data_IF_515106039638
#
_entry.id   IF_515106039638
#
_cell.length_a   1.000
_cell.length_b   1.000
_cell.length_c   1.000
_cell.angle_alpha   90.00
_cell.angle_beta   90.00
_cell.angle_gamma   90.00
#
_symmetry.space_group_name_H-M   'P 1'
#
loop_
_entity.id
_entity.type
_entity.pdbx_description
1 polymer ?
#
# COMPACT_ATOMS: atom_id res chain seq x y z
N UNK A 1 12.05 5.09 21.67
CA UNK A 1 11.42 4.86 20.40
C UNK A 1 9.75 4.48 21.28
N UNK A 2 9.11 5.30 21.64
CA UNK A 2 7.44 4.83 21.64
C UNK A 2 7.17 4.01 20.69
N UNK A 3 6.61 2.59 21.10
CA UNK A 3 5.88 1.81 19.61
C UNK A 3 4.77 2.64 19.39
N UNK A 4 4.29 3.21 18.34
CA UNK A 4 3.61 3.84 18.27
C UNK A 4 2.43 2.75 17.68
N UNK A 5 1.76 2.23 17.77
CA UNK A 5 0.47 1.46 17.81
C UNK A 5 -0.01 2.00 16.13
N UNK A 6 -0.20 1.17 15.69
CA UNK A 6 -0.45 2.10 14.48
C UNK A 6 -1.67 0.79 13.32
N UNK A 7 -1.34 -0.64 13.88
CA UNK A 7 -1.83 -1.99 13.19
C UNK A 7 -3.51 -1.88 13.21
N UNK A 8 -4.52 -1.96 12.63
CA UNK A 8 -5.97 -2.02 13.21
C UNK A 8 -6.33 -4.02 13.31
N UNK A 9 -7.27 -3.83 14.18
CA UNK A 9 -7.60 -5.38 14.95
C UNK A 9 -9.15 -5.28 14.50
N UNK A 10 -9.73 -5.15 13.56
CA UNK A 10 -10.76 -5.70 13.21
C UNK A 10 -11.19 -7.03 13.28
N UNK A 11 -12.31 -7.81 13.95
CA UNK A 11 -13.04 -8.75 13.58
C UNK A 11 -13.87 -9.07 12.40
N UNK A 12 -14.05 -10.29 12.57
CA UNK A 12 -14.78 -10.66 11.17
C UNK A 12 -15.99 -10.38 11.01
N UNK A 13 -16.59 -10.09 12.49
CA UNK A 13 -18.09 -9.75 12.94
C UNK A 13 -17.71 -8.08 11.89
N UNK A 14 -16.44 -7.51 12.40
CA UNK A 14 -16.87 -5.76 12.22
C UNK A 14 -16.21 -5.46 10.81
N UNK A 15 -15.70 -6.61 10.23
CA UNK A 15 -15.65 -6.89 8.44
C UNK A 15 -16.81 -7.19 8.10
N UNK A 16 -17.42 -7.75 8.35
CA UNK A 16 -18.93 -8.26 7.78
C UNK A 16 -19.73 -6.95 8.06
N UNK A 17 -19.58 -6.22 9.04
CA UNK A 17 -20.53 -4.78 9.47
C UNK A 17 -19.80 -3.83 8.32
N UNK A 18 -18.80 -3.45 8.18
CA UNK A 18 -17.73 -2.32 7.52
C UNK A 18 -18.53 -2.90 5.80
N UNK A 19 -18.25 -4.44 5.34
CA UNK A 19 -18.91 -4.34 4.17
C UNK A 19 -20.50 -4.34 3.91
N UNK A 20 -20.94 -4.32 4.66
CA UNK A 20 -22.15 -3.94 4.84
C UNK A 20 -22.77 -2.70 4.64
N UNK A 21 -22.71 -1.69 5.79
CA UNK A 21 -22.86 -0.68 6.40
C UNK A 21 -22.14 0.29 5.10
N UNK A 22 -20.72 0.09 4.77
CA UNK A 22 -20.46 0.82 3.87
C UNK A 22 -21.01 0.68 2.55
N UNK A 23 -20.48 -0.39 2.06
CA UNK A 23 -20.95 -0.95 0.59
C UNK A 23 -21.78 -1.51 -0.04
N UNK A 24 -23.02 -1.66 1.16
CA UNK A 24 -24.42 -2.83 1.09
C UNK A 24 -24.09 -4.02 0.24
N UNK A 25 -23.17 -4.77 0.81
CA UNK A 25 -22.41 -5.87 0.78
C UNK A 25 -23.25 -6.89 1.35
N UNK A 26 -23.81 -8.28 1.49
CA UNK A 26 -23.77 -9.09 1.89
C UNK A 26 -22.67 -9.96 2.11
N UNK A 27 -21.74 -10.15 2.84
CA UNK A 27 -20.48 -11.34 2.91
C UNK A 27 -21.02 -12.67 3.29
N UNK A 28 -21.05 -13.78 2.19
CA UNK A 28 -21.30 -15.39 2.19
C UNK A 28 -20.18 -15.91 3.05
N UNK A 29 -18.32 -15.55 1.95
CA UNK A 29 -17.39 -16.24 2.92
C UNK A 29 -16.34 -14.91 2.54
N UNK A 30 -15.37 -15.70 3.50
CA UNK A 30 -14.35 -14.39 4.67
C UNK A 30 -13.23 -15.50 4.58
N UNK A 31 -11.91 -14.91 4.38
CA UNK A 31 -11.15 -15.11 4.76
C UNK A 31 -9.90 -13.90 4.76
N UNK A 32 -9.35 -13.84 6.13
CA UNK A 32 -8.44 -13.34 6.44
C UNK A 32 -7.01 -13.33 5.74
N UNK A 33 -6.38 -12.27 5.21
CA UNK A 33 -5.28 -12.42 4.31
C UNK A 33 -3.81 -11.65 5.11
N UNK A 34 -2.82 -12.48 4.74
CA UNK A 34 -1.99 -11.74 5.38
C UNK A 34 -1.39 -10.37 5.37
N UNK A 35 -1.16 -9.79 6.70
CA UNK A 35 -0.93 -8.60 6.55
C UNK A 35 0.02 -8.00 7.14
N UNK A 36 0.96 -7.11 6.73
CA UNK A 36 1.98 -6.29 7.80
C UNK A 36 0.96 -4.81 8.50
N UNK A 37 1.63 -3.63 8.48
CA UNK A 37 0.53 -2.49 9.15
C UNK A 37 -0.43 -2.67 9.19
N UNK A 38 -0.82 -2.99 7.89
CA UNK A 38 -2.38 -3.22 7.27
C UNK A 38 -3.40 -4.25 8.04
N UNK A 39 -4.46 -4.19 7.77
CA UNK A 39 -5.39 -5.93 7.51
C UNK A 39 -6.37 -5.71 6.78
N UNK A 40 -6.41 -7.00 5.72
CA UNK A 40 -7.40 -7.16 4.95
C UNK A 40 -8.16 -8.80 4.62
N UNK A 41 -9.02 -8.62 4.33
CA UNK A 41 -9.97 -9.98 4.04
C UNK A 41 -10.38 -10.34 2.43
N UNK A 42 -10.10 -11.14 2.07
CA UNK A 42 -10.69 -11.30 0.92
C UNK A 42 -12.33 -12.15 1.55
N UNK A 43 -13.59 -11.12 0.53
CA UNK A 43 -14.90 -11.51 0.64
C UNK A 43 -15.26 -12.08 -0.86
N UNK A 44 -16.17 -12.73 -0.55
CA UNK A 44 -17.36 -13.06 -1.89
C UNK A 44 -18.42 -12.60 -1.40
N UNK A 45 -19.28 -11.81 -1.65
CA UNK A 45 -21.00 -11.37 -1.51
C UNK A 45 -21.93 -12.25 -2.04
N UNK A 46 -22.99 -11.98 -1.45
CA UNK A 46 -24.52 -12.28 -2.04
C UNK A 46 -24.66 -11.51 -3.72
N UNK A 47 -24.97 -12.08 -4.62
CA UNK A 47 -25.51 -11.70 -5.64
C UNK A 47 -26.24 -10.54 -5.46
N UNK A 48 -27.17 -10.41 -5.12
CA UNK A 48 -28.21 -9.60 -4.27
C UNK A 48 -27.41 -8.15 -3.51
N UNK A 49 -27.79 -7.12 -4.09
CA UNK A 49 -26.85 -6.12 -3.09
C UNK A 49 -27.24 -4.51 -3.15
N UNK A 50 -27.25 -3.54 -2.59
CA UNK A 50 -27.62 -2.45 -2.16
C UNK A 50 -26.65 -1.12 -2.85
N UNK A 51 -25.75 -1.75 -3.08
CA UNK A 51 -25.05 -1.03 -3.79
C UNK A 51 -24.95 -0.48 -5.57
N UNK A 52 -25.37 1.08 -5.64
CA UNK A 52 -25.43 1.51 -6.94
C UNK A 52 -24.51 1.75 -7.89
N UNK A 53 -23.49 1.88 -7.24
CA UNK A 53 -22.09 1.64 -7.74
C UNK A 53 -21.30 0.78 -8.23
N UNK A 54 -21.87 -0.47 -8.35
CA UNK A 54 -21.37 -1.94 -8.82
C UNK A 54 -22.42 -2.04 -9.87
N UNK A 55 -22.02 -2.25 -11.03
CA UNK A 55 -22.97 -2.36 -11.86
C UNK A 55 -22.35 -3.96 -12.43
N UNK A 56 -21.73 -5.17 -11.80
CA UNK A 56 -21.34 -6.36 -11.90
C UNK A 56 -20.34 -6.84 -11.10
N UNK A 57 -20.96 -7.48 -10.28
CA UNK A 57 -20.30 -7.94 -9.47
C UNK A 57 -18.65 -9.41 -10.06
N UNK A 58 -17.34 -8.68 -9.15
CA UNK A 58 -16.35 -9.63 -9.81
C UNK A 58 -16.46 -11.07 -9.67
N UNK A 59 -16.21 -11.88 -10.28
CA UNK A 59 -16.50 -13.34 -10.39
C UNK A 59 -15.72 -13.85 -8.69
N UNK A 60 -13.79 -13.28 -8.82
CA UNK A 60 -13.09 -13.53 -7.59
C UNK A 60 -13.89 -12.81 -6.30
N UNK A 61 -14.73 -12.08 -6.34
CA UNK A 61 -14.77 -11.27 -5.19
C UNK A 61 -14.28 -9.89 -4.50
N UNK A 62 -14.02 -9.68 -3.57
CA UNK A 62 -13.17 -8.55 -3.17
C UNK A 62 -12.43 -8.18 -2.14
N UNK A 63 -10.85 -7.47 -1.56
CA UNK A 63 -10.71 -7.38 -0.97
C UNK A 63 -11.30 -5.95 0.07
N UNK A 64 -11.83 -6.46 1.04
CA UNK A 64 -11.86 -5.49 2.30
C UNK A 64 -10.35 -4.87 2.84
N UNK A 65 -9.94 -4.31 2.68
CA UNK A 65 -8.63 -3.66 3.11
C UNK A 65 -9.04 -2.63 4.19
N UNK A 66 -8.23 -2.25 5.61
CA UNK A 66 -7.84 -1.44 6.33
C UNK A 66 -6.88 -0.90 6.76
N UNK A 67 -6.36 0.31 6.23
CA UNK A 67 -4.84 0.99 6.08
C UNK A 67 -4.83 1.65 7.56
N UNK A 68 -3.76 1.13 8.03
CA UNK A 68 -2.97 1.59 9.37
C UNK A 68 -3.90 3.06 9.07
N UNK A 69 -3.21 3.28 10.83
CA UNK A 69 -3.83 4.34 11.28
C UNK A 69 -2.57 5.60 10.74
N UNK A 70 -1.56 5.77 10.58
CA UNK A 70 -0.55 6.75 10.02
C UNK A 70 -0.66 7.07 8.72
N UNK A 71 -1.31 5.72 7.88
CA UNK A 71 -1.18 5.82 6.29
C UNK A 71 -2.65 6.62 6.02
N UNK A 72 -3.46 6.76 7.32
CA UNK A 72 -4.69 6.88 7.11
C UNK A 72 -5.14 8.43 7.35
N UNK A 73 -3.79 8.91 8.13
CA UNK A 73 -3.90 10.13 8.60
C UNK A 73 -3.05 10.95 7.55
N UNK A 74 -2.42 10.30 6.20
CA UNK A 74 -1.84 11.13 5.17
C UNK A 74 -2.65 11.69 4.09
N UNK A 75 -3.01 12.95 3.73
CA UNK A 75 -3.57 13.60 2.69
C UNK A 75 -3.26 13.08 1.85
N UNK A 76 -4.29 12.91 0.84
CA UNK A 76 -4.22 12.71 -0.66
C UNK A 76 -3.64 11.35 -1.15
N UNK A 77 -3.40 10.12 0.67
CA UNK A 77 -2.98 8.93 0.37
C UNK A 77 -3.87 7.79 -0.50
N UNK A 78 -5.32 7.98 -0.16
CA UNK A 78 -6.15 7.30 -0.90
C UNK A 78 -6.27 7.55 -2.50
N UNK A 79 -6.66 8.69 -2.54
CA UNK A 79 -7.43 9.34 -3.82
C UNK A 79 -5.73 9.09 -4.93
N UNK A 80 -4.30 9.11 -4.26
CA UNK A 80 -3.48 8.86 -5.28
C UNK A 80 -3.22 7.41 -5.25
N UNK A 81 -3.37 6.79 -4.81
CA UNK A 81 -3.04 5.35 -4.92
C UNK A 81 -4.26 4.80 -5.43
N UNK A 82 -5.70 5.08 -5.42
CA UNK A 82 -7.14 4.61 -6.55
C UNK A 82 -6.50 5.28 -7.72
N UNK A 83 -5.86 6.34 -7.80
CA UNK A 83 -6.08 6.96 -9.08
C UNK A 83 -4.79 6.09 -9.71
N UNK A 84 -3.63 5.83 -8.92
CA UNK A 84 -2.82 5.30 -10.28
C UNK A 84 -3.20 3.26 -10.41
N UNK A 85 -3.75 3.06 -9.47
CA UNK A 85 -4.35 1.43 -10.23
C UNK A 85 -5.42 1.70 -10.98
N UNK A 86 -6.34 2.57 -11.05
CA UNK A 86 -7.23 2.98 -12.14
C UNK A 86 -6.76 3.25 -13.38
N UNK A 87 -5.26 4.07 -13.35
CA UNK A 87 -4.72 4.44 -14.56
C UNK A 87 -3.44 3.18 -14.71
N UNK A 88 -2.99 2.29 -14.23
CA UNK A 88 -2.23 1.24 -14.33
C UNK A 88 -3.33 0.06 -15.23
N UNK A 89 -4.80 0.29 -14.63
CA UNK A 89 -5.90 -0.77 -15.79
C UNK A 89 -5.89 0.30 -16.59
N UNK A 90 -5.72 1.19 -17.40
CA UNK A 90 -5.98 1.90 -18.36
C UNK A 90 -4.86 1.37 -19.23
N UNK A 91 -4.04 0.76 -18.51
CA UNK A 91 -2.73 1.16 -19.32
C UNK A 91 -2.72 -0.63 -19.50
N UNK A 92 -3.04 -1.32 -19.41
CA UNK A 92 -3.76 -3.19 -19.95
C UNK A 92 -2.87 -3.60 -18.43
N UNK A 93 -2.44 -3.26 -17.50
CA UNK A 93 -1.72 -4.02 -16.28
C UNK A 93 -2.99 -3.93 -15.29
N UNK A 94 -3.16 -5.61 -15.33
CA UNK A 94 -4.14 -6.25 -14.35
C UNK A 94 -4.00 -5.94 -12.61
N UNK A 95 -4.02 -4.73 -12.36
CA UNK A 95 -4.07 -4.17 -10.44
C UNK A 95 -5.89 -4.37 -10.40
N UNK A 96 -5.56 -3.93 -9.09
CA UNK A 96 -6.98 -4.08 -8.54
C UNK A 96 -8.06 -2.69 -8.83
N UNK A 97 -9.39 -3.12 -8.71
CA UNK A 97 -10.06 -1.49 -8.90
C UNK A 97 -10.70 -1.09 -7.47
N UNK A 98 -10.90 -0.18 -7.64
CA UNK A 98 -11.24 0.58 -6.24
C UNK A 98 -12.83 0.90 -6.50
N UNK A 99 -13.82 0.15 -5.57
CA UNK A 99 -15.26 -0.09 -5.45
C UNK A 99 -15.49 1.44 -4.50
N UNK A 100 -16.58 1.99 -5.26
CA UNK A 100 -17.28 3.35 -4.98
C UNK A 100 -18.31 2.45 -3.64
N UNK A 101 -17.85 2.97 -2.48
CA UNK A 101 -19.39 2.76 -1.23
C UNK A 101 -20.18 3.29 -1.23
N UNK A 102 -21.38 2.88 -0.43
CA UNK A 102 -22.58 4.14 -0.63
C UNK A 102 -22.69 5.77 -1.01
N UNK A 103 -21.51 6.05 -0.38
CA UNK A 103 -21.71 7.70 -0.81
C UNK A 103 -20.86 8.13 -2.14
N UNK A 104 -20.72 6.86 -2.85
CA UNK A 104 -19.66 7.28 -5.02
C UNK A 104 -18.07 7.71 -3.76
N UNK A 105 -17.57 7.61 -2.77
CA UNK A 105 -16.50 7.73 -2.34
C UNK A 105 -15.75 6.08 -2.43
N UNK A 106 -14.19 6.20 -3.22
CA UNK A 106 -13.74 4.71 -2.87
C UNK A 106 -13.06 4.54 -1.52
N UNK A 107 -13.50 5.17 -0.54
CA UNK A 107 -12.53 4.78 0.58
C UNK A 107 -13.29 5.80 1.91
N UNK A 108 -13.13 5.44 2.95
CA UNK A 108 -13.65 6.16 4.04
C UNK A 108 -12.89 5.97 4.87
N UNK A 109 -13.03 7.05 6.43
CA UNK A 109 -12.60 6.71 7.35
C UNK A 109 -13.44 6.32 8.42
N UNK A 110 -13.03 5.43 9.35
CA UNK A 110 -13.60 4.59 10.37
C UNK A 110 -13.22 4.30 11.63
N UNK A 111 -13.68 4.61 12.79
CA UNK A 111 -13.26 4.30 14.00
C UNK A 111 -13.23 3.14 14.35
N UNK A 112 -11.79 2.17 14.77
CA UNK A 112 -11.38 1.11 14.47
C UNK A 112 -10.55 0.59 15.63
N UNK A 113 -11.13 -0.74 16.38
CA UNK A 113 -9.28 -1.01 17.26
C UNK A 113 -8.08 -1.32 16.98
N UNK A 114 -7.48 -1.01 17.14
CA UNK A 114 -5.81 -1.06 16.85
C UNK A 114 -5.29 -2.80 17.70
N UNK A 115 -4.22 -2.97 17.18
CA UNK A 115 -3.23 -3.91 18.17
C UNK A 115 -2.50 -3.85 18.99
N UNK A 116 -3.30 -4.52 20.09
CA UNK A 116 -2.37 -4.22 21.24
C UNK A 116 -2.85 -2.84 21.83
N UNK A 117 -3.98 -1.99 21.47
CA UNK A 117 -4.35 -1.27 22.22
C UNK A 117 -5.05 -1.95 23.19
N UNK A 118 -4.55 -1.30 24.50
CA UNK A 118 -5.83 -1.60 25.58
C UNK A 118 -7.14 -0.85 25.67
N UNK A 119 -8.06 -1.18 25.38
CA UNK A 119 -9.71 -0.64 25.53
C UNK A 119 -9.56 1.07 26.11
N UNK A 120 -8.99 1.26 27.09
CA UNK A 120 -8.72 2.60 27.76
C UNK A 120 -7.63 3.77 26.92
N UNK A 121 -6.45 3.18 25.93
CA UNK A 121 -5.44 4.47 25.25
C UNK A 121 -5.93 4.85 24.21
N UNK A 122 -6.44 6.59 24.65
CA UNK A 122 -6.14 7.53 23.64
C UNK A 122 -6.80 7.40 22.30
N UNK A 123 -8.45 7.59 22.37
CA UNK A 123 -9.73 7.91 21.32
C UNK A 123 -9.35 6.99 20.35
N UNK A 124 -10.37 7.01 19.42
CA UNK A 124 -10.63 6.54 18.07
C UNK A 124 -9.68 7.13 17.00
N UNK A 125 -8.78 5.90 16.47
CA UNK A 125 -7.67 6.30 15.59
C UNK A 125 -8.85 6.08 14.52
N UNK A 126 -8.13 6.88 13.65
CA UNK A 126 -9.41 6.70 11.91
C UNK A 126 -8.54 5.91 11.56
N UNK A 127 -8.70 4.41 10.96
CA UNK A 127 -8.09 3.66 10.00
C UNK A 127 -9.35 4.44 8.60
N UNK A 128 -8.54 3.91 7.78
CA UNK A 128 -8.95 4.28 6.40
C UNK A 128 -9.53 3.09 5.86
N UNK A 129 -10.98 2.79 5.21
CA UNK A 129 -11.85 1.58 5.26
C UNK A 129 -12.05 1.72 3.12
N UNK A 130 -11.34 0.68 2.45
CA UNK A 130 -11.78 0.44 1.14
C UNK A 130 -11.57 -0.81 0.97
N UNK A 131 -12.62 -0.87 -0.37
CA UNK A 131 -12.61 -2.24 -0.65
C UNK A 131 -12.07 -2.15 -2.60
N UNK A 132 -11.63 -3.35 -2.69
CA UNK A 132 -10.65 -3.08 -3.43
C UNK A 132 -11.33 -4.54 -4.93
N UNK A 133 -11.22 -4.81 -6.00
CA UNK A 133 -11.29 -5.71 -6.82
C UNK A 133 -10.88 -6.91 -6.53
N UNK A 134 -10.88 -8.39 -5.97
CA UNK A 134 -9.91 -9.33 -5.66
C UNK A 134 -9.09 -9.56 -6.96
N UNK A 135 -7.52 -9.76 -7.06
CA UNK A 135 -6.84 -10.45 -8.14
C UNK A 135 -6.26 -12.26 -7.62
N UNK A 136 -6.53 -12.69 -8.05
CA UNK A 136 -6.36 -14.62 -7.42
C UNK A 136 -5.11 -14.34 -8.45
N UNK A 137 -4.66 -15.08 -7.95
CA UNK A 137 -3.13 -15.87 -7.91
C UNK A 137 -2.45 -16.11 -6.77
N UNK A 138 -1.40 -16.66 -7.38
CA UNK A 138 -0.43 -17.66 -6.09
C UNK A 138 0.74 -16.44 -5.26
N UNK A 139 0.72 -15.98 -4.31
CA UNK A 139 2.26 -15.53 -4.12
C UNK A 139 3.40 -15.98 -4.24
N UNK A 140 4.27 -15.02 -5.02
CA UNK A 140 5.75 -15.63 -5.81
C UNK A 140 6.51 -16.35 -4.63
N UNK A 141 6.56 -15.90 -3.39
CA UNK A 141 7.04 -16.53 -2.40
C UNK A 141 6.83 -17.99 -2.15
N UNK A 142 6.06 -18.49 -2.17
CA UNK A 142 5.43 -20.05 -2.46
C UNK A 142 5.34 -20.68 -3.81
N UNK A 143 6.41 -20.26 -5.01
CA UNK A 143 6.55 -20.51 -5.83
C UNK A 143 8.40 -20.57 -5.95
N UNK A 144 8.61 -22.04 -6.85
CA UNK A 144 9.92 -22.41 -7.10
C UNK A 144 10.30 -20.93 -8.77
N UNK A 145 11.40 -20.21 -8.62
CA UNK A 145 11.96 -19.32 -9.12
C UNK A 145 12.67 -20.21 -10.43
N UNK A 146 11.41 -19.79 -11.86
CA UNK A 146 12.34 -20.79 -12.86
C UNK A 146 12.84 -19.44 -14.07
N UNK A 147 13.56 -19.85 -14.71
CA UNK A 147 13.55 -18.99 -15.57
C UNK A 147 12.87 -18.46 -16.37
N UNK A 148 11.93 -18.74 -16.91
CA UNK A 148 10.65 -18.32 -17.60
C UNK A 148 9.94 -17.58 -16.64
N UNK A 149 9.60 -17.79 -15.05
CA UNK A 149 8.97 -17.17 -14.49
C UNK A 149 9.18 -15.82 -14.15
N UNK A 150 11.48 -15.81 -14.36
CA UNK A 150 11.84 -14.71 -13.51
C UNK A 150 11.99 -13.51 -15.09
N UNK A 151 11.80 -14.33 -15.89
CA UNK A 151 11.80 -13.71 -18.05
C UNK A 151 10.41 -12.35 -18.07
N UNK A 152 9.17 -13.54 -17.43
CA UNK A 152 7.83 -12.92 -17.39
C UNK A 152 8.27 -11.97 -16.24
N UNK A 153 8.38 -11.68 -15.39
CA UNK A 153 8.85 -10.95 -14.13
C UNK A 153 9.25 -9.53 -14.70
N UNK A 154 10.09 -9.41 -15.30
CA UNK A 154 11.20 -8.94 -16.30
C UNK A 154 10.10 -7.75 -17.14
N UNK A 155 9.32 -8.68 -17.71
CA UNK A 155 8.58 -8.31 -18.88
C UNK A 155 7.30 -7.20 -18.21
N UNK A 156 6.63 -7.74 -17.13
CA UNK A 156 5.75 -7.18 -16.41
C UNK A 156 6.43 -6.33 -15.49
N UNK A 157 7.78 -5.74 -15.20
CA UNK A 157 8.30 -4.38 -14.69
C UNK A 157 8.79 -3.73 -15.58
N UNK A 158 8.56 -3.94 -16.87
CA UNK A 158 9.32 -3.43 -17.56
C UNK A 158 7.67 -2.58 -18.19
N UNK A 159 6.39 -3.45 -18.47
CA UNK A 159 5.20 -3.08 -18.37
C UNK A 159 4.98 -2.09 -17.71
N UNK A 160 4.87 -2.13 -16.64
CA UNK A 160 4.95 -0.90 -14.85
C UNK A 160 5.58 -0.12 -15.30
N UNK A 161 6.75 -0.04 -15.48
CA UNK A 161 7.60 0.97 -15.74
C UNK A 161 6.99 2.39 -16.85
N UNK A 162 6.89 1.71 -18.09
CA UNK A 162 6.23 2.25 -18.87
C UNK A 162 4.81 3.00 -18.54
N UNK A 163 3.97 2.46 -18.08
CA UNK A 163 3.03 2.53 -17.69
C UNK A 163 2.59 4.06 -16.71
N UNK A 164 3.80 3.87 -15.90
CA UNK A 164 3.53 5.05 -15.07
C UNK A 164 3.95 6.17 -15.48
N UNK A 165 5.24 6.17 -16.60
CA UNK A 165 5.89 7.13 -16.84
C UNK A 165 4.94 8.75 -17.14
N UNK A 166 3.73 8.40 -17.59
CA UNK A 166 2.44 10.25 -17.78
C UNK A 166 1.78 9.87 -16.79
N UNK A 167 1.70 9.51 -15.54
CA UNK A 167 0.82 9.29 -14.52
C UNK A 167 1.32 10.44 -13.59
N UNK A 168 0.61 11.22 -12.85
CA UNK A 168 0.92 12.83 -12.58
C UNK A 168 -0.92 12.81 -11.47
N UNK A 169 -0.25 12.78 -10.03
CA UNK A 169 -0.98 13.21 -8.93
C UNK A 169 -0.85 13.77 -7.94
N UNK A 170 -1.10 14.86 -7.21
CA UNK A 170 -1.04 15.82 -6.09
C UNK A 170 -0.77 15.01 -4.87
N UNK A 171 -1.48 14.00 -4.99
CA UNK A 171 -1.27 13.02 -3.42
C UNK A 171 0.61 12.91 -3.25
N UNK A 172 1.01 12.57 -4.32
CA UNK A 172 2.85 11.99 -4.75
C UNK A 172 3.55 13.26 -4.29
N UNK A 173 3.20 14.10 -4.82
CA UNK A 173 4.18 15.72 -5.05
C UNK A 173 4.86 15.72 -3.35
N UNK A 174 4.40 16.07 -2.23
CA UNK A 174 4.72 15.90 -1.19
C UNK A 174 5.12 15.12 -0.30
N UNK A 175 4.93 13.46 -0.54
CA UNK A 175 5.20 12.66 0.11
C UNK A 175 6.75 12.38 0.24
N UNK A 176 7.33 12.58 1.30
CA UNK A 176 8.31 11.78 1.66
C UNK A 176 8.78 10.28 1.73
N UNK A 177 9.36 9.75 0.67
CA UNK A 177 10.00 8.13 0.66
C UNK A 177 10.82 8.11 2.08
N UNK A 178 11.24 7.53 2.63
CA UNK A 178 11.88 6.66 4.13
C UNK A 178 12.85 6.01 3.33
N UNK A 179 12.25 5.25 2.33
CA UNK A 179 13.38 4.28 1.47
C UNK A 179 14.12 4.90 0.45
N UNK A 180 15.36 6.22 0.31
CA UNK A 180 16.26 6.40 -0.91
C UNK A 180 17.12 6.94 0.22
N UNK A 181 18.13 7.45 -0.93
CA UNK A 181 19.73 7.26 -0.53
C UNK A 181 19.55 8.73 0.42
N UNK A 182 18.64 9.79 0.63
CA UNK A 182 19.03 10.72 1.61
C UNK A 182 18.48 10.20 2.81
N UNK A 183 18.29 9.12 3.24
CA UNK A 183 17.48 9.06 4.56
C UNK A 183 18.54 8.15 5.03
N UNK A 184 19.77 7.23 4.48
CA UNK A 184 20.53 6.21 4.76
C UNK A 184 21.03 6.28 5.95
N UNK A 185 21.71 7.79 5.95
CA UNK A 185 21.98 7.80 7.49
C UNK A 185 21.00 8.06 9.30
N UNK A 186 19.71 7.82 8.23
CA UNK A 186 19.35 7.57 9.94
C UNK A 186 18.41 6.32 10.05
N UNK A 187 19.16 5.00 9.65
CA UNK A 187 19.43 3.91 10.01
C UNK A 187 20.41 3.76 11.09
N UNK A 188 20.70 4.67 11.38
CA UNK A 188 21.65 4.59 13.12
C UNK A 188 20.54 4.30 14.11
N UNK A 189 19.64 5.04 13.88
CA UNK A 189 18.26 5.03 15.06
C UNK A 189 17.49 3.41 15.38
N UNK A 190 17.86 1.95 14.02
CA UNK A 190 17.27 1.33 14.01
C UNK A 190 17.96 -0.11 13.85
N UNK A 191 18.98 0.62 14.99
CA UNK A 191 20.33 -0.15 15.31
C UNK A 191 19.91 -2.00 16.23
N UNK A 192 18.74 -1.79 17.15
CA UNK A 192 18.28 -2.65 18.13
C UNK A 192 18.13 -3.89 17.03
N UNK A 193 18.26 -5.17 17.95
CA UNK A 193 17.90 -6.53 17.72
C UNK A 193 19.04 -6.78 16.64
N UNK A 194 19.89 -5.95 15.56
CA UNK A 194 21.08 -6.69 15.29
C UNK A 194 21.70 -6.88 15.45
N UNK A 195 22.44 -8.26 15.45
CA UNK A 195 23.75 -8.86 15.86
C UNK A 195 24.79 -8.20 16.01
N UNK A 196 25.87 -7.80 16.72
CA UNK A 196 27.13 -7.19 17.38
C UNK A 196 27.51 -7.27 15.65
N UNK A 197 28.38 -8.66 15.34
CA UNK A 197 29.19 -8.40 14.03
C UNK A 197 28.20 -7.69 12.51
N UNK A 198 27.00 -7.87 12.38
CA UNK A 198 26.29 -7.16 11.41
C UNK A 198 26.02 -5.67 11.51
N UNK A 199 25.66 -5.64 13.39
CA UNK A 199 26.00 -3.96 13.56
C UNK A 199 27.01 -3.22 13.15
N UNK A 200 28.29 -4.03 13.40
CA UNK A 200 29.89 -3.28 12.84
C UNK A 200 30.04 -3.30 11.54
N UNK A 201 29.29 -3.86 10.80
CA UNK A 201 29.48 -4.04 9.39
C UNK A 201 28.86 -2.42 8.82
N UNK A 202 27.24 -2.74 9.38
CA UNK A 202 26.34 -1.44 9.10
C UNK A 202 26.82 -0.39 9.11
N UNK A 203 27.16 -0.34 10.43
CA UNK A 203 28.05 1.25 11.16
C UNK A 203 29.45 1.10 10.23
N UNK A 204 30.31 0.68 9.71
CA UNK A 204 31.27 0.67 8.72
C UNK A 204 30.45 1.64 7.41
N UNK A 205 29.77 0.90 6.91
CA UNK A 205 29.06 1.69 6.01
C UNK A 205 28.77 3.01 5.94
N UNK A 206 28.28 3.53 7.05
CA UNK A 206 27.51 4.16 7.34
C UNK A 206 28.33 5.68 7.90
N UNK A 207 29.55 5.03 8.33
CA UNK A 207 30.82 5.85 8.64
C UNK A 207 31.41 6.48 7.20
N UNK A 208 31.49 6.12 5.97
CA UNK A 208 31.90 5.83 4.89
C UNK A 208 30.51 7.14 3.98
N UNK A 209 29.24 6.75 4.05
CA UNK A 209 28.52 7.49 3.66
C UNK A 209 28.90 9.35 3.64
N UNK A 210 29.23 10.05 4.34
CA UNK A 210 29.31 11.27 3.93
C UNK A 210 29.99 11.48 3.06
N UNK A 211 31.64 10.98 2.84
CA UNK A 211 32.60 11.14 2.34
C UNK A 211 32.19 10.63 0.90
N UNK A 212 31.70 9.32 0.48
CA UNK A 212 31.46 8.50 -0.65
C UNK A 212 30.02 8.69 -1.54
N UNK A 213 28.95 8.94 -0.72
CA UNK A 213 28.13 9.08 -0.95
C UNK A 213 27.40 10.39 -1.15
N UNK A 214 27.50 10.97 -0.01
CA UNK A 214 26.53 12.30 0.38
C UNK A 214 27.05 13.20 -0.37
N UNK A 215 28.23 13.45 -0.55
CA UNK A 215 29.43 14.33 -1.64
C UNK A 215 28.77 14.44 -2.81
N UNK A 216 28.24 13.01 -3.32
CA UNK A 216 28.02 12.62 -4.56
C UNK A 216 26.73 12.81 -4.97
N UNK A 217 25.77 13.06 -3.65
CA UNK A 217 24.21 12.92 -4.22
C UNK A 217 23.43 13.81 -5.21
N UNK A 218 23.87 14.95 -5.54
CA UNK A 218 23.60 15.78 -6.71
C UNK A 218 24.06 15.14 -7.98
N UNK A 219 24.73 14.57 -8.30
CA UNK A 219 25.30 13.55 -9.55
C UNK A 219 24.15 12.37 -9.71
N UNK A 220 23.86 11.93 -8.67
CA UNK A 220 23.56 10.57 -8.91
C UNK A 220 21.37 10.47 -9.24
N UNK A 221 21.14 9.62 -10.16
CA UNK A 221 19.89 9.76 -10.46
C UNK A 221 18.98 9.58 -9.45
N UNK A 222 17.80 11.10 -9.62
CA UNK A 222 16.83 11.49 -8.65
C UNK A 222 15.68 10.67 -9.52
N UNK A 223 14.79 9.86 -8.11
CA UNK A 223 13.73 9.63 -8.60
C UNK A 223 12.99 10.55 -9.34
N UNK A 224 12.04 10.68 -10.41
CA UNK A 224 11.25 11.91 -10.73
C UNK A 224 10.37 12.26 -10.08
N UNK A 225 10.62 13.00 -9.08
CA UNK A 225 9.24 14.01 -8.71
C UNK A 225 8.74 14.48 -9.35
N UNK A 226 7.54 13.84 -9.68
CA UNK A 226 6.56 14.81 -10.67
C UNK A 226 6.82 16.24 -10.42
N UNK A 227 7.50 17.08 -11.39
CA UNK A 227 7.73 18.09 -11.43
C UNK A 227 7.98 18.39 -12.92
N UNK A 228 7.23 18.63 -13.94
CA UNK A 228 7.37 18.82 -15.26
C UNK A 228 8.95 19.76 -15.31
N UNK A 229 10.06 19.16 -15.61
CA UNK A 229 11.06 19.53 -16.21
C UNK A 229 11.41 18.55 -17.62
N UNK A 230 11.02 18.86 -18.65
CA UNK A 230 11.29 18.59 -20.27
C UNK A 230 13.01 19.19 -20.02
N UNK A 231 14.11 17.94 -20.06
CA UNK A 231 15.11 18.00 -20.35
C UNK A 231 14.92 16.72 -21.40
N UNK A 232 14.50 17.07 -22.50
CA UNK A 232 15.66 17.37 -23.77
C UNK A 232 16.66 15.68 -24.10
N UNK A 233 15.98 15.92 -25.06
CA UNK A 233 16.72 14.78 -25.98
C UNK A 233 18.55 14.37 -26.08
N UNK A 234 18.78 13.59 -25.84
CA UNK A 234 19.30 12.76 -26.96
C UNK A 234 19.01 11.46 -27.45
#
# INVERSE_FOLDING_TARGET
MEIVIIKPNISEELAIDLARRLYGLEVIEMKRMVSFDDQNFHIKVAKEHHNPYISQLPEDGFTLKITNAVRSAMDGNFDSVHSSLLHLNKKGIRAPLPIQNLEGKTWKLEKVPLLNEEINISGPKLCGVHLLTFIPGVPVCTVDYTTDLLYQWGLLLAKFHNAVQDFDHSGFKNKTIFWNLEHIPQLRNFMDGIEEHRKKLVLSVLDKYPSEIEKNMDRLPRGTKWHARRRHVF
#
